data_IF_820713226190
#
_entry.id   IF_820713226190
#
_cell.length_a   1.000
_cell.length_b   1.000
_cell.length_c   1.000
_cell.angle_alpha   90.00
_cell.angle_beta   90.00
_cell.angle_gamma   90.00
#
_symmetry.space_group_name_H-M   'P 1'
#
loop_
_entity.id
_entity.type
_entity.pdbx_description
1 polymer ?
#
# COMPACT_ATOMS: atom_id res chain seq x y z
N UNK A 1 5.64 4.13 -22.30
CA UNK A 1 5.44 5.53 -21.39
C UNK A 1 5.20 4.51 -20.08
N UNK A 2 6.15 4.20 -19.13
CA UNK A 2 6.11 3.74 -17.32
C UNK A 2 4.83 5.72 -17.06
N UNK A 3 3.98 5.07 -16.39
CA UNK A 3 2.84 5.90 -15.91
C UNK A 3 3.54 6.62 -14.75
N UNK A 4 3.65 7.81 -14.21
CA UNK A 4 4.64 8.38 -13.39
C UNK A 4 4.52 7.92 -11.92
N UNK A 5 3.00 7.30 -11.95
CA UNK A 5 2.87 6.97 -10.43
C UNK A 5 3.04 5.51 -10.11
N UNK A 6 3.89 4.23 -10.84
CA UNK A 6 4.12 3.29 -10.92
C UNK A 6 5.94 3.12 -11.52
N UNK A 7 6.34 4.31 -11.04
CA UNK A 7 7.96 4.04 -11.20
C UNK A 7 8.79 3.12 -10.69
N UNK A 8 8.62 2.68 -9.79
CA UNK A 8 9.30 1.54 -9.03
C UNK A 8 8.61 0.17 -9.56
N UNK A 9 7.64 0.08 -10.52
CA UNK A 9 6.83 -1.05 -11.10
C UNK A 9 8.58 -2.32 -11.73
N UNK A 10 8.41 -3.44 -11.21
CA UNK A 10 9.48 -4.57 -11.43
C UNK A 10 10.98 -4.27 -10.83
N UNK A 11 11.04 -3.19 -10.12
CA UNK A 11 12.52 -3.41 -9.60
C UNK A 11 12.20 -4.21 -7.90
N UNK A 12 13.37 -4.16 -7.10
CA UNK A 12 13.60 -5.44 -6.16
C UNK A 12 13.28 -4.00 -5.08
N UNK A 13 12.27 -4.50 -3.84
CA UNK A 13 11.81 -4.13 -2.77
C UNK A 13 13.08 -3.97 -2.35
N UNK A 14 12.98 -2.79 -0.85
CA UNK A 14 14.10 -2.08 -0.71
C UNK A 14 13.31 -2.27 0.79
N UNK A 15 14.07 -2.62 1.89
CA UNK A 15 13.59 -2.85 3.77
C UNK A 15 12.69 -1.32 3.75
N UNK A 16 13.21 -0.54 3.32
CA UNK A 16 12.78 1.10 3.90
C UNK A 16 11.27 1.00 3.53
N UNK A 17 10.96 0.56 1.97
CA UNK A 17 9.41 0.06 1.65
C UNK A 17 8.84 -0.79 1.97
N UNK A 18 9.49 -1.96 2.46
CA UNK A 18 8.66 -2.95 3.11
C UNK A 18 7.77 -1.89 4.30
N UNK A 19 8.77 -1.43 5.73
CA UNK A 19 8.85 -0.88 6.68
C UNK A 19 7.44 0.08 6.17
N UNK A 20 7.37 1.13 5.62
CA UNK A 20 6.66 1.98 4.84
C UNK A 20 5.01 1.17 4.41
N UNK A 21 5.35 -0.04 4.32
CA UNK A 21 3.86 -0.61 3.59
C UNK A 21 3.68 -0.88 4.90
N UNK A 22 4.18 -1.55 5.80
CA UNK A 22 3.82 -2.23 7.17
C UNK A 22 3.28 -0.79 7.82
N UNK A 23 3.82 0.66 8.10
CA UNK A 23 3.22 1.61 8.68
C UNK A 23 1.76 1.78 8.13
N UNK A 24 1.74 2.15 6.75
CA UNK A 24 0.71 2.22 6.24
C UNK A 24 -0.50 1.47 6.30
N UNK A 25 -0.07 -0.05 5.88
CA UNK A 25 -1.36 -1.13 6.24
C UNK A 25 -1.82 -0.81 7.77
N UNK A 26 -0.81 -0.74 9.03
CA UNK A 26 -1.46 -0.24 10.39
C UNK A 26 -2.28 0.91 10.02
N UNK A 27 -1.99 1.85 9.42
CA UNK A 27 -2.86 3.04 9.49
C UNK A 27 -3.97 2.69 8.65
N UNK A 28 -4.58 1.54 8.66
CA UNK A 28 -6.06 1.72 7.46
C UNK A 28 -5.38 2.13 6.16
N UNK A 29 -4.42 2.19 5.88
CA UNK A 29 -4.22 3.35 4.48
C UNK A 29 -4.98 1.58 3.23
N UNK A 30 -5.18 2.57 2.72
CA UNK A 30 -5.80 2.26 1.48
C UNK A 30 -4.91 1.58 0.28
N UNK A 31 -5.19 -0.01 0.05
CA UNK A 31 -4.08 -0.37 -1.19
C UNK A 31 -3.46 0.49 -2.33
N UNK A 32 -4.39 1.21 -2.67
CA UNK A 32 -4.10 2.38 -3.88
C UNK A 32 -3.32 3.35 -3.58
N UNK A 33 -3.83 3.64 -2.59
CA UNK A 33 -2.75 4.96 -1.71
C UNK A 33 -1.74 4.61 -0.68
N UNK A 34 -1.11 3.45 -0.91
CA UNK A 34 -0.11 3.02 -0.69
C UNK A 34 0.80 2.64 -1.88
N UNK A 35 0.37 2.55 -3.04
CA UNK A 35 1.03 1.96 -3.92
C UNK A 35 1.36 3.93 -4.79
N UNK A 36 0.34 4.41 -4.39
CA UNK A 36 0.91 5.73 -4.79
C UNK A 36 1.87 6.24 -4.08
N UNK A 37 2.15 6.67 -2.74
CA UNK A 37 2.98 6.39 -2.10
C UNK A 37 4.32 6.26 -2.32
N UNK A 38 3.92 4.35 -2.15
CA UNK A 38 5.57 3.92 -3.09
C UNK A 38 5.77 3.78 -4.23
N UNK A 39 5.19 4.27 -5.62
CA UNK A 39 5.23 4.45 -6.18
C UNK A 39 5.27 2.84 -7.40
N UNK A 40 4.50 2.31 -6.54
CA UNK A 40 4.58 0.85 -6.80
C UNK A 40 2.78 0.55 -7.59
N UNK A 41 2.96 -0.98 -8.62
CA UNK A 41 1.18 -1.00 -8.71
C UNK A 41 0.63 -1.64 -7.25
N UNK A 42 -1.05 -1.49 -7.90
CA UNK A 42 -1.58 -1.92 -6.52
C UNK A 42 -1.24 -3.59 -6.58
N UNK A 43 -1.40 -4.00 -7.36
CA UNK A 43 -1.10 -5.78 -7.59
C UNK A 43 -0.07 -6.21 -6.73
N UNK A 44 1.68 -5.52 -7.06
CA UNK A 44 2.82 -5.69 -6.58
C UNK A 44 3.05 -5.34 -5.07
N UNK A 45 2.20 -3.75 -4.48
CA UNK A 45 1.79 -3.81 -3.32
C UNK A 45 0.83 -5.42 -2.66
N UNK A 46 0.17 -5.32 -3.31
CA UNK A 46 -0.82 -6.54 -2.65
C UNK A 46 0.28 -8.12 -2.67
N UNK A 47 0.85 -8.26 -3.72
CA UNK A 47 1.80 -9.60 -3.64
C UNK A 47 3.01 -9.22 -2.38
N UNK A 48 3.43 -8.16 -2.20
CA UNK A 48 4.50 -7.70 -1.29
C UNK A 48 4.02 -7.70 0.21
N UNK A 49 2.87 -7.30 0.48
CA UNK A 49 1.86 -7.67 1.49
C UNK A 49 1.44 -8.85 1.84
N UNK A 50 1.17 -9.73 1.04
CA UNK A 50 1.24 -11.53 1.03
C UNK A 50 2.33 -11.82 2.01
N UNK A 51 3.21 -11.79 1.27
CA UNK A 51 4.84 -12.28 1.23
C UNK A 51 5.26 -11.54 2.57
N UNK A 52 4.73 -10.72 3.42
CA UNK A 52 5.64 -10.20 4.54
C UNK A 52 4.54 -10.94 5.41
N UNK A 53 3.16 -11.33 5.41
CA UNK A 53 2.32 -11.43 6.22
C UNK A 53 1.21 -10.28 6.95
N UNK A 54 1.56 -9.25 5.81
CA UNK A 54 0.76 -8.09 6.28
C UNK A 54 -0.70 -7.95 6.06
N UNK A 55 -1.97 -8.19 6.24
CA UNK A 55 -3.36 -7.45 5.67
C UNK A 55 -3.03 -6.19 5.19
N UNK A 56 -4.00 -6.23 3.84
CA UNK A 56 -4.34 -4.85 3.59
C UNK A 56 -5.69 -4.53 3.67
N UNK A 57 -6.44 -5.93 4.36
CA UNK A 57 -7.94 -5.57 4.19
C UNK A 57 -8.03 -4.84 5.23
N UNK A 58 -9.41 -4.10 5.34
CA UNK A 58 -9.88 -3.09 6.44
C UNK A 58 -10.42 -4.89 7.73
N UNK A 59 -9.68 -4.59 8.79
CA UNK A 59 -10.40 -5.26 10.07
C UNK A 59 -11.72 -4.74 10.42
N UNK A 60 -12.60 -4.31 9.35
CA UNK A 60 -13.92 -3.43 10.20
C UNK A 60 -13.39 -1.83 10.60
N UNK A 61 -12.92 -1.40 9.51
CA UNK A 61 -13.11 0.17 9.44
C UNK A 61 -13.07 0.77 8.19
N UNK A 62 -13.72 1.97 8.43
CA UNK A 62 -14.48 2.74 6.97
C UNK A 62 -12.88 3.33 7.11
N UNK A 63 -12.53 4.18 6.21
CA UNK A 63 -11.46 4.34 5.66
C UNK A 63 -11.01 5.92 6.00
N UNK A 64 -11.98 6.38 6.41
CA UNK A 64 -12.64 7.72 6.32
C UNK A 64 -13.13 7.56 7.65
N UNK A 65 -13.37 8.67 8.58
CA UNK A 65 -14.29 8.94 9.73
C UNK A 65 -15.22 9.79 8.40
N UNK A 66 -15.79 9.45 7.92
CA UNK A 66 -17.80 10.24 7.24
C UNK A 66 -18.11 10.63 8.67
N UNK A 67 -17.55 11.94 9.06
CA UNK A 67 -18.81 12.28 9.98
C UNK A 67 -20.43 13.01 8.91
N UNK A 68 -21.12 11.98 10.23
CA UNK A 68 -22.44 11.54 9.42
C UNK A 68 -22.69 13.51 9.32
N UNK A 69 -23.34 13.89 8.71
CA UNK A 69 -24.00 15.43 8.86
C UNK A 69 -25.52 15.34 9.90
#
# INVERSE_FOLDING_TARGET
MVKKYIKNAGKKWTPIEEKQLKELARKNTPTRVIGLKLGRPVGGVSSKASNLGVSLKPTNQSPYNRKKK
#
